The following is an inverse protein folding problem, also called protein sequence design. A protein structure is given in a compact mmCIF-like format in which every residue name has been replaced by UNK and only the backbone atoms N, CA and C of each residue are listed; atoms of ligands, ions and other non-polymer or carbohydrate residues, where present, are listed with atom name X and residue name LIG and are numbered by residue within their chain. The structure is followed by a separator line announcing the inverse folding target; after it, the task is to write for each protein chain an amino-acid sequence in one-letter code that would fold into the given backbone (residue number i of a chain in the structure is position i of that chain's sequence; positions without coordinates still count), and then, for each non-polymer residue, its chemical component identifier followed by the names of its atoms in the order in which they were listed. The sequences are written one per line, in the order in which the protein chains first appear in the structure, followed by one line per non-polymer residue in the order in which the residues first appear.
data_IF_874215517013
#
_entry.id   IF_874215517013
#
_cell.length_a   1.000
_cell.length_b   1.000
_cell.length_c   1.000
_cell.angle_alpha   90.00
_cell.angle_beta   90.00
_cell.angle_gamma   90.00
#
_symmetry.space_group_name_H-M   'P 1'
#
loop_
_entity.id
_entity.type
_entity.pdbx_description
1 polymer ?
#
# COMPACT_ATOMS: atom_id res chain seq x y z
N UNK A 1 -9.44 -2.79 -14.21
CA UNK A 1 -11.00 -3.17 -13.22
C UNK A 1 -11.50 -2.04 -13.17
N UNK A 2 -12.71 -2.06 -14.55
CA UNK A 2 -13.34 -0.83 -14.80
C UNK A 2 -14.56 -0.51 -13.77
N UNK A 3 -14.99 -2.00 -13.01
CA UNK A 3 -16.57 -1.59 -12.13
C UNK A 3 -16.11 -0.35 -11.01
N UNK A 4 -14.87 -0.19 -10.53
CA UNK A 4 -14.52 0.22 -9.65
C UNK A 4 -14.35 1.78 -9.95
N UNK A 5 -14.30 2.23 -11.08
CA UNK A 5 -14.24 3.63 -11.92
C UNK A 5 -15.60 4.13 -12.11
N UNK A 6 -15.89 5.10 -11.95
CA UNK A 6 -17.12 6.02 -12.72
C UNK A 6 -17.46 5.68 -14.13
N UNK A 7 -18.32 5.32 -14.68
CA UNK A 7 -20.02 5.59 -13.86
C UNK A 7 -20.26 4.15 -13.18
N UNK A 8 -19.31 2.77 -12.39
CA UNK A 8 -19.41 1.90 -11.23
C UNK A 8 -20.18 0.82 -12.06
N UNK A 9 -20.09 0.38 -13.29
CA UNK A 9 -21.13 -0.83 -13.97
C UNK A 9 -20.51 -1.80 -13.87
N UNK A 10 -21.30 -2.97 -14.09
CA UNK A 10 -21.69 -4.55 -13.76
C UNK A 10 -22.67 -4.65 -14.29
N UNK A 11 -22.79 -5.74 -14.42
CA UNK A 11 -23.93 -6.74 -15.36
C UNK A 11 -24.79 -6.83 -13.81
N UNK A 12 -26.15 -6.42 -14.13
CA UNK A 12 -28.05 -6.45 -13.68
C UNK A 12 -28.03 -7.69 -12.95
N UNK A 13 -28.44 -7.32 -11.60
CA UNK A 13 -28.96 -8.74 -11.02
C UNK A 13 -28.30 -9.62 -10.19
N UNK A 14 -26.47 -8.91 -10.59
CA UNK A 14 -25.86 -10.07 -9.95
C UNK A 14 -25.26 -9.60 -8.52
N UNK A 15 -25.48 -8.54 -8.12
CA UNK A 15 -25.53 -7.69 -6.46
C UNK A 15 -27.08 -7.34 -6.12
N UNK A 16 -27.70 -7.05 -5.18
CA UNK A 16 -28.77 -6.36 -4.80
C UNK A 16 -28.67 -4.84 -4.95
N UNK A 17 -27.06 -4.37 -5.32
CA UNK A 17 -27.24 -2.81 -5.41
C UNK A 17 -27.01 -2.47 -6.80
N UNK A 18 -27.98 -1.72 -7.72
CA UNK A 18 -28.16 -1.21 -8.90
C UNK A 18 -26.74 -1.10 -9.62
N UNK A 19 -26.93 -1.48 -10.60
CA UNK A 19 -25.35 -1.27 -11.60
C UNK A 19 -25.50 0.20 -11.69
N UNK A 20 -24.12 1.06 -11.59
CA UNK A 20 -24.06 2.42 -12.07
C UNK A 20 -24.38 3.42 -10.65
N UNK A 21 -25.44 2.81 -9.49
CA UNK A 21 -25.67 3.27 -8.60
C UNK A 21 -24.42 4.03 -7.54
N UNK A 22 -23.33 4.00 -7.48
CA UNK A 22 -22.55 3.98 -6.46
C UNK A 22 -21.33 3.52 -6.23
N UNK A 23 -20.20 3.80 -5.47
CA UNK A 23 -19.05 3.01 -5.69
C UNK A 23 -19.02 1.72 -4.46
N UNK A 24 -20.13 2.24 -3.61
CA UNK A 24 -19.85 1.22 -2.80
C UNK A 24 -20.61 -0.96 -3.70
N UNK A 25 -21.41 -0.36 -4.33
CA UNK A 25 -21.81 -1.48 -5.40
C UNK A 25 -21.15 -2.05 -6.14
N UNK A 26 -19.86 -1.00 -6.86
CA UNK A 26 -18.96 -1.46 -7.19
C UNK A 26 -17.71 -2.24 -6.48
N UNK A 27 -17.69 -1.87 -5.05
CA UNK A 27 -16.70 -2.42 -4.20
C UNK A 27 -17.50 -4.04 -4.00
N UNK A 28 -18.71 -4.13 -3.49
CA UNK A 28 -19.29 -5.27 -3.68
C UNK A 28 -19.52 -6.17 -4.75
N UNK A 29 -19.40 -5.76 -5.52
CA UNK A 29 -18.99 -6.41 -7.27
C UNK A 29 -17.98 -7.01 -7.26
N UNK A 30 -16.86 -6.58 -6.94
CA UNK A 30 -15.96 -6.69 -7.19
C UNK A 30 -15.43 -7.61 -5.88
N UNK A 31 -16.04 -7.68 -4.50
CA UNK A 31 -15.71 -8.59 -3.67
C UNK A 31 -16.33 -10.10 -3.73
N UNK A 32 -17.33 -10.14 -4.56
CA UNK A 32 -18.00 -11.34 -4.60
C UNK A 32 -16.93 -11.76 -6.48
N UNK A 33 -16.98 -10.96 -7.15
CA UNK A 33 -15.73 -11.55 -8.14
C UNK A 33 -14.55 -12.28 -7.52
N UNK A 34 -14.24 -12.30 -6.45
CA UNK A 34 -12.90 -12.30 -6.06
C UNK A 34 -13.48 -13.42 -4.84
N UNK A 35 -14.64 -13.52 -4.30
CA UNK A 35 -14.93 -14.87 -3.90
C UNK A 35 -15.44 -16.35 -4.44
N UNK A 36 -15.91 -15.87 -5.44
CA UNK A 36 -16.05 -16.83 -7.37
C UNK A 36 -14.81 -17.50 -7.22
N UNK A 37 -13.67 -16.32 -7.28
CA UNK A 37 -12.55 -17.00 -8.15
C UNK A 37 -12.13 -17.57 -6.99
N UNK A 38 -11.91 -17.32 -5.39
CA UNK A 38 -11.11 -18.60 -4.76
C UNK A 38 -12.32 -19.89 -4.69
N UNK A 39 -13.83 -19.54 -4.86
CA UNK A 39 -14.29 -20.99 -4.59
C UNK A 39 -13.85 -22.11 -5.83
N UNK A 40 -13.61 -21.41 -6.89
CA UNK A 40 -13.48 -22.09 -7.81
C UNK A 40 -11.75 -22.49 -8.25
N UNK A 41 -10.84 -21.43 -7.64
CA UNK A 41 -9.66 -22.05 -7.40
C UNK A 41 -9.36 -22.99 -6.57
N UNK A 42 -9.70 -23.28 -5.13
CA UNK A 42 -10.05 -24.26 -4.12
C UNK A 42 -10.03 -25.63 -5.03
N UNK A 43 -10.91 -25.72 -6.10
CA UNK A 43 -10.89 -27.04 -7.02
C UNK A 43 -10.37 -27.95 -7.65
N UNK A 44 -9.18 -26.35 -8.04
CA UNK A 44 -7.69 -26.94 -8.41
C UNK A 44 -6.51 -27.24 -7.92
N UNK A 45 -6.40 -28.72 -8.63
CA UNK A 45 -4.96 -29.27 -8.07
C UNK A 45 -3.89 -28.21 -8.00
N UNK A 46 -3.60 -27.17 -8.74
CA UNK A 46 -2.30 -26.44 -8.11
C UNK A 46 -2.93 -25.17 -6.84
N UNK A 47 -3.83 -25.41 -6.73
CA UNK A 47 -4.83 -24.56 -5.54
C UNK A 47 -3.76 -24.93 -4.07
N UNK A 48 -3.28 -25.69 -3.76
CA UNK A 48 -2.38 -26.55 -2.27
C UNK A 48 -1.08 -25.90 -3.14
N UNK A 49 -0.55 -25.72 -3.88
CA UNK A 49 0.57 -25.03 -4.25
C UNK A 49 1.01 -23.63 -4.56
N UNK A 50 -0.14 -22.62 -4.38
CA UNK A 50 -0.35 -21.27 -5.10
C UNK A 50 -0.42 -20.45 -3.85
N UNK A 51 0.52 -19.61 -3.18
CA UNK A 51 0.20 -18.35 -2.33
C UNK A 51 -0.22 -17.19 -3.27
N UNK A 52 -1.39 -16.82 -2.91
CA UNK A 52 -1.85 -15.27 -3.45
C UNK A 52 -1.85 -14.46 -2.57
N UNK A 53 -1.39 -13.61 -3.21
CA UNK A 53 -1.47 -11.96 -2.70
C UNK A 53 -2.79 -11.00 -3.27
N UNK A 54 -3.46 -10.77 -2.66
CA UNK A 54 -4.46 -9.70 -2.47
C UNK A 54 -4.40 -8.25 -2.64
N UNK A 55 -4.09 -7.43 -2.93
CA UNK A 55 -4.22 -6.09 -2.51
C UNK A 55 -4.87 -5.19 -3.42
N UNK A 56 -5.14 -4.07 -2.60
CA UNK A 56 -5.80 -2.78 -3.58
C UNK A 56 -4.33 -1.93 -4.06
N UNK A 57 -4.68 -1.66 -5.43
CA UNK A 57 -2.97 -0.78 -5.95
C UNK A 57 -3.65 0.51 -5.71
N UNK A 58 -4.28 0.79 -5.69
CA UNK A 58 -4.12 2.44 -4.43
C UNK A 58 -5.59 2.53 -3.74
N UNK A 59 -5.33 3.52 -3.29
CA UNK A 59 -6.21 4.31 -2.28
C UNK A 59 -7.44 5.11 -2.78
N UNK A 60 -8.60 4.85 -2.36
CA UNK A 60 -9.67 6.03 -3.34
C UNK A 60 -9.66 7.33 -2.58
N UNK A 61 -10.46 8.50 -3.29
CA UNK A 61 -10.22 9.48 -3.16
C UNK A 61 -9.46 10.96 -2.71
N UNK A 62 -7.84 9.93 -3.31
CA UNK A 62 -6.87 10.97 -3.21
C UNK A 62 -6.84 11.73 -4.21
N UNK A 63 -7.03 11.77 -5.02
CA UNK A 63 -6.77 12.21 -6.29
C UNK A 63 -7.70 13.89 -6.58
N UNK A 64 -6.91 14.53 -6.76
CA UNK A 64 -7.20 15.86 -7.11
C UNK A 64 -7.09 16.63 -5.85
N UNK A 65 -6.73 15.81 -4.63
CA UNK A 65 -6.44 16.78 -3.49
C UNK A 65 -5.24 17.70 -3.25
N UNK A 66 -4.75 18.06 -2.41
CA UNK A 66 -3.51 18.88 -2.03
C UNK A 66 -3.26 18.43 -0.57
N UNK A 67 -4.00 18.25 0.25
CA UNK A 67 -3.79 17.42 1.29
C UNK A 67 -4.07 16.04 1.47
N UNK A 68 -3.46 15.76 2.78
CA UNK A 68 -3.21 14.34 2.91
C UNK A 68 -4.07 13.89 3.56
N UNK A 69 -4.93 13.08 4.06
CA UNK A 69 -5.96 12.16 4.96
C UNK A 69 -5.11 11.04 5.31
N UNK A 70 -4.42 10.65 6.04
CA UNK A 70 -3.56 9.65 6.17
C UNK A 70 -4.37 8.10 6.37
N UNK A 71 -5.69 8.20 6.54
CA UNK A 71 -6.83 7.05 6.85
C UNK A 71 -6.81 6.56 5.76
N UNK A 72 -6.70 7.39 4.65
CA UNK A 72 -7.59 7.30 3.09
C UNK A 72 -6.32 6.17 2.60
N UNK A 73 -5.23 6.33 2.45
CA UNK A 73 -3.61 5.68 2.27
C UNK A 73 -3.94 3.86 3.06
N UNK A 74 -4.68 4.25 3.39
CA UNK A 74 -4.65 2.43 4.70
C UNK A 74 -6.12 1.80 3.68
N UNK A 75 -5.08 0.95 3.09
CA UNK A 75 -5.43 -0.26 1.91
C UNK A 75 -5.27 -1.73 2.28
N UNK A 76 -6.44 -2.56 2.02
CA UNK A 76 -6.51 -3.60 2.59
C UNK A 76 -5.31 -4.06 1.75
N UNK A 77 -4.54 -5.28 2.57
CA UNK A 77 -3.51 -6.54 1.91
C UNK A 77 -3.47 -7.57 2.86
N UNK A 78 -3.60 -8.50 1.73
CA UNK A 78 -3.56 -10.06 2.43
C UNK A 78 -2.47 -10.81 1.58
N UNK A 79 -2.28 -12.17 2.36
CA UNK A 79 -1.16 -13.39 1.64
C UNK A 79 -2.49 -14.40 2.23
N UNK A 80 -2.15 -15.22 1.30
CA UNK A 80 -3.18 -16.41 1.44
C UNK A 80 -2.74 -17.46 1.31
N UNK A 81 -3.05 -18.42 1.87
CA UNK A 81 -2.15 -19.90 1.44
C UNK A 81 -0.94 -20.52 1.84
N UNK A 82 -0.15 -19.62 2.67
CA UNK A 82 0.90 -19.33 3.25
C UNK A 82 0.92 -21.19 3.88
N UNK A 83 2.07 -21.50 3.56
CA UNK A 83 2.59 -22.95 4.21
C UNK A 83 2.65 -22.93 5.70
N UNK A 84 2.40 -23.58 6.20
CA UNK A 84 2.70 -23.70 8.39
C UNK A 84 2.29 -22.19 8.56
N UNK A 85 1.52 -21.69 7.90
CA UNK A 85 1.29 -20.44 8.94
C UNK A 85 -0.13 -20.26 9.21
N UNK A 86 -0.45 -19.42 10.24
CA UNK A 86 -1.80 -19.65 11.15
C UNK A 86 -2.21 -18.73 10.33
N UNK A 87 -3.70 -17.94 10.74
CA UNK A 87 -3.91 -17.02 10.59
C UNK A 87 -3.75 -15.51 11.29
N UNK A 88 -3.16 -14.33 11.05
CA UNK A 88 -2.72 -13.44 11.59
C UNK A 88 -2.71 -12.08 11.03
N UNK A 89 -2.95 -10.93 11.80
CA UNK A 89 -3.39 -9.49 11.13
C UNK A 89 -2.33 -9.25 12.03
N UNK A 90 -1.61 -8.37 10.51
CA UNK A 90 -0.08 -7.58 10.88
C UNK A 90 -0.45 -6.11 11.09
N UNK A 91 -0.46 -5.76 12.55
CA UNK A 91 -0.55 -4.32 12.83
C UNK A 91 0.57 -3.08 12.54
N UNK A 92 1.47 -3.41 11.95
CA UNK A 92 2.83 -2.56 11.65
C UNK A 92 2.09 -1.71 10.88
N UNK A 93 3.37 -0.47 10.83
CA UNK A 93 2.80 0.51 9.89
C UNK A 93 3.89 -0.05 8.67
N UNK A 94 3.15 -0.10 7.47
CA UNK A 94 4.49 -0.45 6.16
C UNK A 94 3.52 -0.05 4.75
N UNK A 95 4.51 -0.33 3.68
CA UNK A 95 4.03 0.22 2.41
C UNK A 95 3.68 -0.85 1.76
N UNK A 96 2.97 -0.98 0.69
CA UNK A 96 2.67 -1.97 -0.07
C UNK A 96 4.08 -2.64 -1.20
N UNK A 97 4.91 -1.72 -1.16
CA UNK A 97 6.54 -2.60 -1.35
C UNK A 97 6.99 -3.52 -0.52
N UNK A 98 6.42 -3.55 0.93
CA UNK A 98 7.27 -4.01 1.70
C UNK A 98 6.00 -5.75 1.74
N UNK A 99 5.45 -5.70 0.73
CA UNK A 99 4.65 -6.70 0.43
C UNK A 99 5.15 -8.09 0.30
N UNK A 100 5.80 -7.79 -1.10
CA UNK A 100 6.97 -8.83 -1.48
C UNK A 100 7.97 -9.23 -0.52
N UNK A 101 9.03 -8.32 -0.44
CA UNK A 101 9.76 -8.86 0.60
C UNK A 101 9.35 -9.74 2.05
N UNK A 102 8.10 -9.49 2.31
CA UNK A 102 7.65 -9.96 3.49
C UNK A 102 7.21 -11.32 2.80
N UNK A 103 6.75 -11.86 1.76
CA UNK A 103 6.09 -12.81 1.44
C UNK A 103 7.51 -13.65 0.87
N UNK A 104 8.90 -13.26 0.56
CA UNK A 104 9.89 -13.94 0.51
C UNK A 104 10.47 -14.39 1.26
N UNK A 105 10.61 -13.59 2.18
CA UNK A 105 10.91 -13.93 3.93
C UNK A 105 9.99 -15.31 4.22
N UNK A 106 8.62 -15.32 4.37
CA UNK A 106 7.75 -16.25 4.54
C UNK A 106 8.43 -17.62 3.55
N UNK A 107 8.24 -17.03 2.56
CA UNK A 107 8.56 -18.83 1.67
C UNK A 107 10.47 -18.99 1.62
N UNK A 108 11.27 -18.18 2.52
CA UNK A 108 12.25 -18.44 2.92
C UNK A 108 13.26 -18.53 1.61
N UNK A 109 12.86 -17.65 0.68
CA UNK A 109 13.74 -16.87 -0.60
C UNK A 109 14.83 -16.37 -0.50
N UNK A 110 15.43 -16.35 -0.98
CA UNK A 110 16.82 -15.48 -1.46
C UNK A 110 16.89 -14.54 -2.47
N UNK A 111 16.86 -13.38 -2.18
CA UNK A 111 16.51 -12.61 -3.33
C UNK A 111 17.97 -11.42 -2.95
N UNK A 112 18.05 -10.57 -3.91
CA UNK A 112 18.75 -9.50 -4.50
C UNK A 112 17.49 -8.73 -4.91
N UNK A 113 17.70 -7.52 -4.20
CA UNK A 113 16.95 -6.14 -4.72
C UNK A 113 17.29 -4.32 -4.35
N UNK A 114 17.28 -3.93 -5.44
CA UNK A 114 17.22 -2.23 -5.50
C UNK A 114 15.91 -1.37 -4.69
N UNK A 115 15.46 -2.58 -4.36
CA UNK A 115 13.53 -1.39 -3.93
C UNK A 115 14.35 -0.93 -2.23
N UNK A 116 13.31 -0.52 -1.82
CA UNK A 116 13.05 0.23 -0.70
C UNK A 116 12.21 -0.75 0.44
N UNK A 117 11.75 -1.82 -0.21
CA UNK A 117 10.73 -2.58 0.52
C UNK A 117 11.48 -3.45 1.65
N UNK A 118 10.60 -3.41 2.86
CA UNK A 118 11.35 -4.19 3.84
C UNK A 118 10.40 -5.57 4.42
N UNK A 119 11.29 -6.71 4.75
CA UNK A 119 10.44 -7.75 5.50
C UNK A 119 9.68 -7.53 6.42
N UNK A 120 8.40 -7.30 6.86
CA UNK A 120 7.63 -6.43 7.39
C UNK A 120 7.73 -7.54 9.01
N UNK A 121 7.95 -8.66 9.08
CA UNK A 121 8.67 -9.38 10.41
C UNK A 121 9.83 -9.18 10.96
N UNK A 122 10.27 -8.30 10.32
CA UNK A 122 11.91 -8.46 10.86
C UNK A 122 11.98 -6.62 11.15
N UNK A 123 11.05 -5.91 10.79
CA UNK A 123 11.04 -4.46 10.84
C UNK A 123 10.48 -4.16 12.43
N UNK A 124 11.73 -3.75 13.25
CA UNK A 124 11.20 -2.90 14.49
C UNK A 124 10.67 -1.69 14.80
N UNK A 125 10.15 -1.36 15.61
CA UNK A 125 9.06 -0.14 15.63
C UNK A 125 9.69 0.87 15.12
N UNK A 126 10.53 1.39 15.41
CA UNK A 126 11.38 2.48 14.85
C UNK A 126 11.80 2.83 13.70
N UNK A 127 11.64 1.20 12.56
CA UNK A 127 11.51 1.05 11.40
C UNK A 127 10.49 1.11 10.48
N UNK A 128 9.62 1.12 11.64
CA UNK A 128 8.16 1.07 10.74
C UNK A 128 7.84 2.45 9.86
N UNK A 129 7.49 2.39 8.77
CA UNK A 129 7.27 3.50 7.75
C UNK A 129 6.32 3.57 6.83
N UNK A 130 5.45 4.54 6.40
CA UNK A 130 4.28 4.30 4.86
C UNK A 130 5.19 5.33 4.65
N UNK A 131 4.61 5.52 3.04
CA UNK A 131 4.83 6.34 2.00
C UNK A 131 3.40 6.46 1.49
N UNK A 132 3.38 7.74 1.55
CA UNK A 132 1.85 8.53 1.25
C UNK A 132 2.49 9.31 0.22
N UNK A 133 1.20 9.71 -0.83
CA UNK A 133 1.53 10.46 -1.62
C UNK A 133 0.36 11.02 -2.92
N UNK A 134 0.12 12.28 -3.41
CA UNK A 134 -0.47 12.46 -4.09
C UNK A 134 -0.08 13.10 -5.19
N UNK A 135 -0.13 14.03 -6.48
CA UNK A 135 -0.11 14.60 -7.46
C UNK A 135 1.12 15.76 -7.04
N UNK A 136 1.05 16.24 -5.62
CA UNK A 136 1.48 17.52 -5.29
C UNK A 136 2.69 17.62 -4.05
N UNK A 137 2.46 16.08 -3.67
CA UNK A 137 2.93 15.99 -2.15
C UNK A 137 3.00 14.84 -2.01
N UNK A 138 4.70 14.55 -1.79
CA UNK A 138 5.07 13.47 -0.89
C UNK A 138 5.31 13.24 0.44
N UNK A 139 5.19 12.23 1.02
CA UNK A 139 5.02 12.05 2.87
C UNK A 139 5.07 10.85 3.22
N UNK A 140 6.15 10.94 4.27
CA UNK A 140 6.65 10.12 5.24
C UNK A 140 5.94 10.17 6.48
N UNK A 141 5.45 8.64 6.41
CA UNK A 141 4.77 8.60 7.79
C UNK A 141 5.64 7.44 8.71
N UNK A 142 6.21 7.77 9.84
CA UNK A 142 6.54 6.98 11.06
C UNK A 142 6.00 7.54 12.22
N UNK A 143 5.46 6.09 13.00
CA UNK A 143 4.61 6.30 14.39
C UNK A 143 3.51 7.39 13.88
N UNK A 144 3.46 8.50 14.90
CA UNK A 144 2.64 9.71 14.93
C UNK A 144 2.97 10.91 13.77
N UNK A 145 4.25 11.24 13.52
CA UNK A 145 4.71 11.83 12.78
C UNK A 145 5.27 11.32 11.24
N UNK A 146 4.11 13.16 10.21
CA UNK A 146 3.85 12.75 9.31
C UNK A 146 4.77 13.91 8.65
N UNK A 147 5.99 13.68 8.05
CA UNK A 147 6.92 14.70 7.02
C UNK A 147 5.92 14.74 5.79
N UNK A 148 5.67 15.89 5.15
CA UNK A 148 5.40 16.12 3.70
C UNK A 148 5.88 16.66 2.78
N UNK A 149 6.72 16.91 1.43
CA UNK A 149 7.50 18.27 0.84
C UNK A 149 6.25 18.13 -0.33
N UNK A 150 6.20 19.49 -0.70
CA UNK A 150 5.33 20.04 -1.19
C UNK A 150 5.99 20.23 -2.71
N UNK A 151 5.68 21.13 -3.75
CA UNK A 151 5.98 20.74 -4.98
C UNK A 151 7.32 21.94 -5.37
N UNK A 152 7.41 22.64 -4.18
CA UNK A 152 8.56 23.45 -3.98
C UNK A 152 9.97 22.59 -3.18
N UNK A 153 9.83 21.73 -2.95
CA UNK A 153 10.72 21.18 -1.94
C UNK A 153 10.55 21.57 -0.47
N UNK A 154 9.75 22.35 -0.06
CA UNK A 154 9.54 22.84 1.24
C UNK A 154 8.99 21.46 2.18
N UNK A 155 9.43 21.32 3.07
CA UNK A 155 9.03 20.17 4.14
C UNK A 155 8.25 20.76 5.36
N UNK A 156 6.97 20.26 5.46
CA UNK A 156 5.63 20.45 6.51
C UNK A 156 5.62 19.49 6.92
N UNK A 157 5.99 19.47 8.67
CA UNK A 157 5.84 18.25 9.59
C UNK A 157 4.25 18.18 10.47
N UNK A 158 4.04 17.21 10.57
CA UNK A 158 2.46 16.67 11.09
C UNK A 158 2.68 16.05 12.77
N UNK A 159 1.99 15.85 13.45
CA UNK A 159 1.59 15.18 14.21
C UNK A 159 0.07 14.39 13.67
N UNK A 160 0.01 13.07 13.91
CA UNK A 160 -0.95 12.34 13.53
C UNK A 160 -1.85 11.75 14.94
N UNK A 161 -2.84 12.87 15.20
CA UNK A 161 -3.48 12.21 16.15
C UNK A 161 -4.55 11.15 15.55
N UNK A 162 -4.43 9.83 15.74
CA UNK A 162 -4.90 9.10 15.08
C UNK A 162 -6.23 8.41 15.34
N UNK A 163 -6.71 8.72 16.26
CA UNK A 163 -7.88 8.44 17.14
C UNK A 163 -9.09 9.60 16.87
N UNK A 164 -8.40 10.76 16.00
CA UNK A 164 -9.65 11.68 15.42
C UNK A 164 -9.26 11.84 14.32
N UNK A 165 -8.07 10.85 13.18
CA UNK A 165 -7.92 11.10 12.60
C UNK A 165 -7.38 12.33 11.86
N UNK A 166 -6.87 13.33 12.94
CA UNK A 166 -6.72 14.72 12.54
C UNK A 166 -4.82 14.94 12.64
N UNK A 167 -4.21 15.78 11.56
CA UNK A 167 -3.32 16.51 11.57
C UNK A 167 -2.52 17.64 12.63
N UNK A 168 -1.82 17.93 13.00
CA UNK A 168 -1.55 19.39 13.08
C UNK A 168 -0.10 19.61 13.21
N UNK A 169 0.50 20.45 12.68
CA UNK A 169 1.45 21.29 12.20
C UNK A 169 2.03 21.17 13.99
N UNK A 170 3.66 20.58 13.40
CA UNK A 170 4.53 21.27 14.84
C UNK A 170 5.46 21.36 14.10
N UNK A 171 6.90 21.13 14.76
CA UNK A 171 8.48 21.45 14.60
C UNK A 171 9.33 20.72 13.73
N UNK A 172 9.36 20.88 12.45
CA UNK A 172 10.45 19.88 11.66
C UNK A 172 11.27 19.55 11.94
N UNK A 173 11.39 18.35 12.37
CA UNK A 173 12.66 17.21 12.38
C UNK A 173 13.54 17.09 11.63
N UNK A 174 14.84 18.07 11.46
CA UNK A 174 15.70 17.48 10.17
C UNK A 174 15.62 16.17 9.55
N UNK A 175 16.17 15.50 10.60
CA UNK A 175 16.14 14.60 10.13
C UNK A 175 15.08 13.31 9.96
N UNK A 176 14.10 13.36 9.79
CA UNK A 176 12.97 12.89 8.88
C UNK A 176 12.79 13.89 7.69
N UNK A 177 13.08 15.00 7.83
CA UNK A 177 12.75 15.71 6.35
C UNK A 177 14.09 15.41 5.63
N UNK A 178 15.46 14.87 5.83
CA UNK A 178 15.76 14.53 5.27
C UNK A 178 16.12 12.92 4.95
N UNK A 179 15.58 11.83 5.94
CA UNK A 179 14.96 10.96 5.54
C UNK A 179 13.96 10.71 4.01
N UNK A 180 13.04 12.10 4.02
CA UNK A 180 12.23 11.61 3.50
C UNK A 180 12.56 11.88 1.78
N UNK A 181 13.44 13.38 1.44
CA UNK A 181 14.22 13.70 0.39
C UNK A 181 15.05 12.54 -0.07
N UNK A 182 15.86 11.93 1.06
CA UNK A 182 16.61 10.43 0.72
C UNK A 182 16.34 9.58 0.27
N UNK A 183 15.04 8.79 0.53
CA UNK A 183 13.79 8.08 -0.36
C UNK A 183 13.85 8.64 -1.51
N UNK A 184 12.99 9.60 -1.78
CA UNK A 184 12.33 9.78 -3.08
C UNK A 184 13.59 10.29 -4.43
N UNK A 185 14.62 11.15 -3.90
CA UNK A 185 15.89 11.30 -4.75
C UNK A 185 16.35 9.96 -5.05
N UNK A 186 16.88 9.06 -4.21
CA UNK A 186 17.68 8.09 -4.28
C UNK A 186 16.93 6.99 -5.15
N UNK A 187 15.22 7.17 -5.14
CA UNK A 187 14.40 6.38 -6.05
C UNK A 187 14.43 6.59 -7.39
N UNK A 188 14.16 8.04 -7.26
CA UNK A 188 14.15 9.01 -8.89
C UNK A 188 15.74 8.71 -9.69
N UNK A 189 16.54 8.52 -8.90
CA UNK A 189 18.16 8.61 -9.33
C UNK A 189 18.58 7.33 -9.86
N UNK A 190 17.64 5.98 -9.01
CA UNK A 190 17.85 4.72 -9.77
C UNK A 190 16.57 4.08 -10.81
N UNK A 191 15.48 4.78 -10.69
CA UNK A 191 14.74 4.97 -12.08
C UNK A 191 15.31 5.42 -12.95
N UNK A 192 15.91 6.89 -13.12
CA UNK A 192 17.06 7.26 -14.37
C UNK A 192 17.64 7.01 -14.38
N UNK A 193 18.44 6.27 -13.76
CA UNK A 193 20.08 5.40 -14.33
C UNK A 193 19.96 4.19 -14.57
N UNK A 194 18.48 3.27 -14.66
CA UNK A 194 18.42 2.28 -15.04
C UNK A 194 18.69 0.85 -13.49
N UNK A 195 19.06 1.91 -12.30
CA UNK A 195 19.72 1.08 -11.67
C UNK A 195 18.82 0.06 -10.55
N UNK A 196 17.33 0.06 -10.89
CA UNK A 196 16.54 -0.71 -10.49
C UNK A 196 16.47 -1.97 -10.96
N UNK A 197 17.24 -2.35 -12.27
CA UNK A 197 17.33 -3.26 -13.18
C UNK A 197 18.36 -4.23 -12.97
N UNK A 198 19.66 -3.64 -12.75
CA UNK A 198 21.10 -3.98 -12.69
C UNK A 198 21.20 -4.68 -11.56
N UNK A 199 21.06 -5.81 -11.33
CA UNK A 199 21.67 -6.61 -10.15
C UNK A 199 22.87 -7.35 -10.25
N UNK A 200 23.82 -6.87 -11.33
CA UNK A 200 25.36 -7.49 -11.66
C UNK A 200 25.82 -7.08 -11.15
N UNK A 201 26.15 -5.65 -10.50
CA UNK A 201 26.91 -4.73 -9.60
C UNK A 201 26.93 -4.87 -7.79
#
# INVERSE_FOLDING_TARGET
NNSNHQPFTYPDGVIEIPSGKNREGAVKYADLALKNFFINAKKKPWYKNTVFVVMSDHCAYSAGRTEINIERYHIPGMIINLPGQENTVVNKLCSQMDVFPTLFGYLNWTYKSNSYGQDIRKTTKENERAFVANYRRLGLLKKDRLIVLNSEADGIEYIWHKKENKITETIKDPLLYNELISYYQTAYDLYKNGGLKDFTK
#
